data_IF_362212558073
#
_entry.id   IF_362212558073
#
_cell.length_a   1.000
_cell.length_b   1.000
_cell.length_c   1.000
_cell.angle_alpha   90.00
_cell.angle_beta   90.00
_cell.angle_gamma   90.00
#
_symmetry.space_group_name_H-M   'P 1'
#
loop_
_entity.id
_entity.type
_entity.pdbx_description
1 polymer ?
#
# COMPACT_ATOMS: atom_id res chain seq x y z
N UNK A 1 -45.75 -11.13 5.39
CA UNK A 1 -44.49 -12.01 5.89
C UNK A 1 -43.76 -11.11 4.83
N UNK A 2 -42.80 -10.36 6.11
CA UNK A 2 -42.38 -8.45 5.83
C UNK A 2 -41.17 -8.68 5.77
N UNK A 3 -40.34 -8.74 4.42
CA UNK A 3 -39.24 -8.79 4.10
C UNK A 3 -38.15 -7.55 4.49
N UNK A 4 -37.28 -8.39 5.58
CA UNK A 4 -36.26 -7.69 6.42
C UNK A 4 -34.83 -7.54 6.14
N UNK A 5 -34.75 -7.07 4.98
CA UNK A 5 -33.35 -7.10 4.02
C UNK A 5 -32.76 -5.25 3.84
N UNK A 6 -31.94 -5.10 4.39
CA UNK A 6 -31.18 -3.81 4.24
C UNK A 6 -31.29 -2.84 4.07
N UNK A 7 -31.28 -2.41 5.82
CA UNK A 7 -31.52 -1.19 6.42
C UNK A 7 -30.04 -0.87 5.95
N UNK A 8 -29.76 -0.29 4.78
CA UNK A 8 -28.35 0.40 4.28
C UNK A 8 -28.33 1.27 5.62
N UNK A 9 -26.87 1.37 6.45
CA UNK A 9 -26.53 1.99 7.24
C UNK A 9 -25.76 3.35 6.76
N UNK A 10 -26.85 4.70 7.17
CA UNK A 10 -26.33 5.49 6.47
C UNK A 10 -24.64 6.25 6.55
N UNK A 11 -24.58 6.49 5.43
CA UNK A 11 -23.07 6.51 5.63
C UNK A 11 -22.26 7.37 6.62
N UNK A 12 -21.46 6.87 6.92
CA UNK A 12 -20.81 6.92 8.62
C UNK A 12 -19.91 8.81 7.93
N UNK A 13 -20.65 9.83 8.94
CA UNK A 13 -20.12 11.13 8.73
C UNK A 13 -18.66 11.08 8.48
N UNK A 14 -17.40 11.74 7.55
CA UNK A 14 -16.06 11.38 8.00
C UNK A 14 -15.38 12.09 9.05
N UNK A 15 -16.46 12.90 9.69
CA UNK A 15 -15.73 13.23 11.26
C UNK A 15 -15.70 12.13 12.23
N UNK A 16 -16.66 11.02 12.32
CA UNK A 16 -16.91 10.28 12.72
C UNK A 16 -15.53 8.95 12.68
N UNK A 17 -15.04 9.16 11.36
CA UNK A 17 -14.31 8.01 11.25
C UNK A 17 -12.82 8.71 12.31
N UNK A 18 -12.45 7.58 12.51
CA UNK A 18 -11.42 7.25 14.22
C UNK A 18 -10.43 6.20 13.32
N UNK A 19 -9.31 6.29 12.29
CA UNK A 19 -8.45 5.41 11.51
C UNK A 19 -8.16 4.54 13.19
N UNK A 20 -8.38 3.14 12.56
CA UNK A 20 -7.63 2.23 13.37
C UNK A 20 -6.25 2.72 13.29
N UNK A 21 -5.35 2.22 14.42
CA UNK A 21 -3.82 2.47 14.44
C UNK A 21 -3.31 1.71 15.25
N UNK A 22 -1.64 1.56 14.14
CA UNK A 22 -0.82 0.95 14.95
C UNK A 22 0.44 1.66 15.32
N UNK A 23 1.48 0.81 16.05
CA UNK A 23 2.62 1.58 16.05
C UNK A 23 3.61 0.70 16.11
N UNK A 24 4.48 0.57 14.66
CA UNK A 24 5.27 -0.39 14.41
C UNK A 24 6.46 0.09 14.95
N UNK A 25 6.71 -0.83 16.04
CA UNK A 25 8.38 -0.74 17.08
C UNK A 25 9.49 -0.83 16.22
N UNK A 26 10.71 0.30 17.23
CA UNK A 26 11.78 0.53 16.33
C UNK A 26 12.58 -1.18 16.34
N UNK A 27 13.29 -0.83 15.52
CA UNK A 27 14.18 -2.10 15.15
C UNK A 27 13.31 -3.38 14.18
N UNK A 28 12.05 -2.78 14.12
CA UNK A 28 10.84 -3.57 12.94
C UNK A 28 11.59 -3.80 11.18
N UNK A 29 11.98 -4.71 10.94
CA UNK A 29 12.65 -4.60 9.54
C UNK A 29 11.35 -4.80 8.49
N UNK A 30 11.37 -4.05 7.14
CA UNK A 30 10.97 -3.86 6.50
C UNK A 30 12.03 -4.12 4.90
N UNK A 31 11.05 -4.67 3.83
CA UNK A 31 11.83 -4.68 2.57
C UNK A 31 11.08 -3.47 1.57
N UNK A 32 12.02 -2.97 0.91
CA UNK A 32 11.94 -2.21 -0.23
C UNK A 32 12.46 -2.81 -1.93
N UNK A 33 11.56 -2.95 -2.94
CA UNK A 33 12.02 -3.02 -4.17
C UNK A 33 12.91 -1.79 -4.76
N UNK A 34 13.56 -1.22 -5.26
CA UNK A 34 13.92 -0.22 -5.70
C UNK A 34 14.30 -0.86 -7.38
N UNK A 35 14.31 0.73 -8.33
CA UNK A 35 14.93 0.18 -9.52
C UNK A 35 16.50 -0.05 -9.50
N UNK A 36 17.38 -0.75 -10.00
CA UNK A 36 19.05 -0.47 -10.17
C UNK A 36 19.38 1.16 -10.65
N UNK A 37 18.29 1.94 -11.23
CA UNK A 37 18.70 3.01 -11.56
C UNK A 37 18.26 4.43 -10.52
N UNK A 38 17.75 4.09 -9.73
CA UNK A 38 17.21 4.58 -8.45
C UNK A 38 17.15 3.78 -7.09
N UNK A 39 18.81 3.79 -6.69
CA UNK A 39 18.94 2.83 -5.50
C UNK A 39 18.83 3.39 -4.22
N UNK A 40 18.23 4.73 -4.44
CA UNK A 40 17.66 5.25 -2.64
C UNK A 40 16.18 4.64 -2.25
N UNK A 41 16.81 4.21 -1.40
CA UNK A 41 16.01 3.12 -0.75
C UNK A 41 14.33 3.91 0.24
N UNK A 42 15.62 5.49 0.33
CA UNK A 42 14.27 6.25 1.41
C UNK A 42 13.59 7.05 0.28
N UNK A 43 13.67 7.17 -1.05
CA UNK A 43 13.41 8.40 -2.14
C UNK A 43 12.10 7.84 -2.44
N UNK A 44 11.26 8.71 -2.39
CA UNK A 44 10.11 9.10 -3.15
C UNK A 44 9.40 9.74 -3.89
N UNK A 45 8.72 9.65 -5.00
CA UNK A 45 8.73 10.11 -6.48
C UNK A 45 6.94 10.47 -6.85
N UNK A 46 6.78 11.58 -7.48
CA UNK A 46 5.54 12.15 -6.96
C UNK A 46 4.71 11.36 -8.59
N UNK A 47 4.72 9.96 -8.25
CA UNK A 47 3.74 9.38 -9.02
C UNK A 47 2.69 9.06 -8.92
N UNK A 48 1.28 8.72 -9.76
CA UNK A 48 0.12 8.60 -9.29
C UNK A 48 -0.14 7.42 -8.48
N UNK A 49 -0.69 7.25 -7.46
CA UNK A 49 -0.94 5.61 -6.58
C UNK A 49 -1.92 5.79 -5.87
N UNK A 50 -2.49 4.50 -5.38
CA UNK A 50 -3.89 4.35 -4.57
C UNK A 50 -3.43 5.23 -3.40
N UNK A 51 -2.40 5.56 -2.88
CA UNK A 51 -2.34 6.15 -1.47
C UNK A 51 -1.59 7.68 -1.20
N UNK A 52 -1.45 7.95 -2.99
CA UNK A 52 -0.98 9.49 -3.14
C UNK A 52 -2.15 10.36 -2.74
N UNK A 53 -1.49 11.73 -2.42
CA UNK A 53 -2.78 12.79 -1.95
C UNK A 53 -3.63 12.82 -3.05
N UNK A 54 -4.67 12.51 -2.84
CA UNK A 54 -5.90 12.81 -3.77
C UNK A 54 -5.95 13.87 -5.23
N UNK A 55 -5.28 14.72 -4.39
CA UNK A 55 -5.02 16.19 -4.76
C UNK A 55 -3.88 16.32 -5.92
N UNK A 56 -3.04 15.70 -5.97
CA UNK A 56 -1.95 15.22 -6.91
C UNK A 56 -2.07 15.28 -8.18
N UNK A 57 -1.52 16.21 -8.64
CA UNK A 57 -1.45 16.68 -10.34
C UNK A 57 -2.95 17.72 -10.29
N UNK A 58 -3.43 18.80 -9.33
CA UNK A 58 -4.31 19.72 -9.51
C UNK A 58 -3.34 21.26 -9.51
N UNK A 59 -2.21 20.79 -9.61
CA UNK A 59 -1.47 22.22 -9.44
C UNK A 59 -0.64 22.71 -8.41
N UNK A 60 -0.97 22.24 -7.43
CA UNK A 60 -0.09 22.13 -5.98
C UNK A 60 1.06 21.41 -5.78
N UNK A 61 1.63 21.31 -4.96
CA UNK A 61 2.48 20.05 -4.44
C UNK A 61 2.11 19.29 -3.66
N UNK A 62 2.44 17.94 -3.56
CA UNK A 62 1.83 17.11 -2.88
C UNK A 62 1.81 17.15 -1.28
N UNK A 63 0.94 16.89 -0.80
CA UNK A 63 0.79 16.87 0.91
C UNK A 63 1.76 16.03 1.59
N UNK A 64 1.65 14.68 0.70
CA UNK A 64 2.56 13.92 1.28
C UNK A 64 2.56 12.98 -0.42
N UNK A 65 3.88 11.89 0.01
CA UNK A 65 3.78 10.85 -0.93
C UNK A 65 4.03 9.45 -0.05
N UNK A 66 3.72 8.27 -0.70
CA UNK A 66 3.69 7.42 0.27
C UNK A 66 5.05 6.51 -0.28
N UNK A 67 5.68 5.70 0.67
CA UNK A 67 6.69 5.01 0.64
C UNK A 67 6.13 3.44 1.08
N UNK A 68 6.54 2.84 0.04
CA UNK A 68 5.58 1.87 0.06
C UNK A 68 6.57 0.56 0.26
N UNK A 69 6.69 -0.67 1.65
CA UNK A 69 7.43 -1.21 2.51
C UNK A 69 6.74 -2.45 2.24
N UNK A 70 7.33 -4.13 1.62
CA UNK A 70 6.10 -5.32 2.28
C UNK A 70 7.74 -5.95 3.48
N UNK A 71 6.68 -6.52 3.93
CA UNK A 71 7.06 -7.62 5.25
C UNK A 71 8.31 -8.91 4.61
N UNK A 72 8.21 -8.81 3.16
CA UNK A 72 9.22 -9.34 2.93
C UNK A 72 9.53 -9.09 1.67
N UNK A 73 10.74 -9.92 0.44
CA UNK A 73 10.87 -9.78 -0.79
C UNK A 73 9.83 -10.27 -1.62
N UNK A 74 9.44 -11.71 -1.03
CA UNK A 74 8.68 -12.00 -1.77
C UNK A 74 7.06 -11.30 -2.15
N UNK A 75 6.91 -10.62 -0.78
CA UNK A 75 5.52 -9.93 -1.21
C UNK A 75 6.21 -8.52 -2.23
N UNK A 76 7.40 -7.85 -1.76
CA UNK A 76 7.66 -6.49 -2.74
C UNK A 76 7.87 -7.29 -3.81
N UNK A 77 8.52 -8.57 -4.37
CA UNK A 77 7.97 -8.70 -5.78
C UNK A 77 6.67 -9.02 -6.75
N UNK A 78 6.22 -9.38 -5.55
CA UNK A 78 4.41 -9.58 -6.32
C UNK A 78 3.81 -8.30 -6.35
N UNK A 79 4.10 -6.95 -5.48
CA UNK A 79 3.80 -6.52 -5.73
C UNK A 79 4.25 -5.18 -6.92
N UNK A 80 5.71 -5.26 -7.25
CA UNK A 80 6.32 -4.73 -8.15
C UNK A 80 6.14 -4.84 -9.38
N UNK A 81 6.91 -5.95 -9.40
CA UNK A 81 6.72 -6.66 -11.04
C UNK A 81 4.96 -7.53 -11.11
N UNK A 82 4.46 -8.15 -10.39
CA UNK A 82 2.94 -9.13 -11.34
C UNK A 82 2.26 -8.65 -11.09
N UNK A 83 2.13 -7.50 -10.12
CA UNK A 83 0.64 -6.43 -9.72
C UNK A 83 0.05 -6.25 -11.48
N UNK A 84 0.96 -5.59 -11.75
CA UNK A 84 0.33 -4.81 -13.39
C UNK A 84 -0.21 -5.88 -14.19
N UNK A 85 0.46 -7.25 -14.27
CA UNK A 85 0.41 -7.84 -15.51
C UNK A 85 -0.22 -8.97 -15.13
N UNK A 86 -0.43 -9.39 -13.61
CA UNK A 86 -1.49 -10.18 -13.29
C UNK A 86 -2.55 -9.97 -13.51
N UNK A 87 -2.82 -8.81 -13.43
CA UNK A 87 -4.12 -8.31 -13.94
C UNK A 87 -4.68 -8.74 -15.28
N UNK A 88 -3.47 -8.70 -16.01
CA UNK A 88 -3.94 -8.57 -18.03
C UNK A 88 -3.43 -9.94 -18.24
N UNK A 89 -2.94 -10.87 -17.16
CA UNK A 89 -2.48 -12.50 -17.62
C UNK A 89 -3.13 -13.02 -17.11
N UNK A 90 -3.85 -14.68 -17.94
CA UNK A 90 -4.72 -15.78 -18.28
C UNK A 90 -3.90 -16.28 -17.08
N UNK A 91 -4.69 -17.71 -15.88
CA UNK A 91 -4.13 -18.43 -14.98
C UNK A 91 -2.69 -18.83 -15.50
N UNK A 92 -1.91 -19.46 -14.83
CA UNK A 92 -0.78 -20.11 -14.86
C UNK A 92 0.67 -19.48 -14.65
N UNK A 93 1.49 -20.32 -14.74
CA UNK A 93 3.06 -20.13 -14.04
C UNK A 93 3.21 -18.80 -14.93
N UNK A 94 3.28 -17.57 -14.05
CA UNK A 94 4.52 -16.21 -14.62
C UNK A 94 5.49 -16.37 -14.55
N UNK A 95 6.11 -16.14 -16.07
CA UNK A 95 7.46 -15.83 -16.45
C UNK A 95 7.77 -14.71 -16.19
N UNK A 96 9.26 -14.67 -15.82
CA UNK A 96 9.97 -13.26 -15.65
C UNK A 96 11.06 -13.53 -16.35
N UNK A 97 11.37 -12.78 -17.03
CA UNK A 97 12.87 -12.86 -17.80
C UNK A 97 14.16 -12.55 -16.63
N UNK A 98 14.78 -13.00 -16.93
CA UNK A 98 16.01 -12.56 -15.97
C UNK A 98 16.75 -11.04 -16.02
N UNK A 99 16.83 -10.19 -16.96
CA UNK A 99 16.92 -9.32 -17.21
C UNK A 99 15.92 -8.33 -16.76
N UNK A 100 14.69 -8.94 -16.95
CA UNK A 100 14.23 -7.64 -16.35
C UNK A 100 14.04 -7.95 -14.36
N UNK A 101 14.52 -9.36 -13.90
CA UNK A 101 15.08 -9.04 -12.77
C UNK A 101 16.14 -8.55 -12.76
N UNK A 102 17.51 -7.91 -13.26
CA UNK A 102 18.49 -7.13 -13.44
C UNK A 102 17.80 -5.96 -13.33
N UNK A 103 16.84 -5.45 -13.58
CA UNK A 103 16.47 -3.93 -13.40
C UNK A 103 16.30 -3.34 -11.58
N UNK A 104 16.08 -4.67 -10.70
CA UNK A 104 15.61 -4.17 -9.49
C UNK A 104 16.85 -5.02 -8.32
N UNK A 105 16.78 -3.66 -7.03
CA UNK A 105 17.40 -4.41 -6.29
C UNK A 105 16.39 -4.33 -5.35
N UNK A 106 16.94 -4.74 -3.76
CA UNK A 106 16.01 -4.63 -2.98
C UNK A 106 16.69 -3.84 -1.50
N UNK A 107 16.27 -3.47 -0.72
CA UNK A 107 16.57 -2.76 0.21
C UNK A 107 16.32 -3.41 1.54
N UNK A 108 16.90 -3.53 2.16
CA UNK A 108 16.12 -3.53 4.40
C UNK A 108 16.14 -2.33 4.53
N UNK A 109 14.78 -2.27 5.56
CA UNK A 109 14.71 -0.61 5.81
C UNK A 109 14.30 -0.95 7.10
N UNK A 110 15.35 -0.71 7.95
CA UNK A 110 14.65 -0.63 9.87
C UNK A 110 14.16 -0.01 10.69
N UNK A 111 13.17 0.28 11.38
CA UNK A 111 12.36 1.53 12.23
C UNK A 111 13.32 2.09 13.12
N UNK A 112 13.77 2.82 13.36
CA UNK A 112 14.72 3.88 13.70
C UNK A 112 13.90 4.31 14.87
N UNK A 113 12.66 4.49 14.93
CA UNK A 113 12.25 5.04 16.27
C UNK A 113 10.43 4.60 15.89
N UNK A 114 9.40 5.17 16.63
CA UNK A 114 8.26 4.19 16.71
C UNK A 114 7.61 4.83 15.77
N UNK A 115 6.60 3.98 14.64
CA UNK A 115 6.52 4.50 13.49
C UNK A 115 4.83 4.14 13.64
N UNK A 116 4.06 5.34 13.82
CA UNK A 116 2.17 5.38 13.95
C UNK A 116 1.88 5.63 12.58
N UNK A 117 1.36 4.03 12.26
CA UNK A 117 0.40 3.92 11.09
C UNK A 117 -1.04 3.61 11.11
N UNK A 118 -1.74 3.98 10.14
CA UNK A 118 -3.31 3.63 9.81
C UNK A 118 -3.35 2.12 9.58
N UNK A 119 -3.87 1.39 10.32
CA UNK A 119 -3.87 -0.17 10.36
C UNK A 119 -5.08 -0.27 9.46
N UNK A 120 -4.83 -0.85 7.92
CA UNK A 120 -6.08 -0.93 7.32
C UNK A 120 -6.35 -2.60 7.19
N UNK A 121 -5.69 -3.20 7.79
CA UNK A 121 -5.63 -4.63 8.07
C UNK A 121 -7.06 -5.63 8.42
N UNK A 122 -8.01 -4.74 9.32
CA UNK A 122 -9.12 -5.31 9.49
C UNK A 122 -10.35 -5.70 8.45
N UNK A 123 -10.79 -6.57 8.41
CA UNK A 123 -12.14 -7.02 7.26
C UNK A 123 -12.89 -5.23 7.49
N UNK A 124 -13.16 -4.71 8.58
CA UNK A 124 -14.09 -3.80 8.29
C UNK A 124 -13.66 -2.26 7.80
N UNK A 125 -12.58 -2.44 7.63
CA UNK A 125 -11.93 -1.37 7.17
C UNK A 125 -11.54 -1.32 5.67
N UNK A 126 -11.34 -2.27 5.13
CA UNK A 126 -11.22 -2.31 3.50
C UNK A 126 -12.69 -2.06 2.73
N UNK A 127 -13.65 -1.52 3.40
CA UNK A 127 -15.03 -1.28 3.00
C UNK A 127 -15.15 0.61 3.13
N UNK A 128 -14.30 1.12 3.37
CA UNK A 128 -14.49 2.71 3.83
C UNK A 128 -13.65 3.59 2.99
N UNK A 129 -12.43 3.15 2.55
CA UNK A 129 -11.80 3.24 1.35
C UNK A 129 -12.40 2.70 -0.26
N UNK A 130 -13.45 3.76 -0.46
CA UNK A 130 -13.81 3.17 -2.30
C UNK A 130 -13.19 3.20 -3.04
N UNK A 131 -12.31 2.76 -3.70
CA UNK A 131 -11.62 2.34 -4.52
C UNK A 131 -11.19 0.88 -4.87
N UNK A 132 -11.86 0.31 -5.47
CA UNK A 132 -11.63 -1.17 -6.20
C UNK A 132 -10.37 -1.84 -5.03
N UNK A 133 -10.80 -2.76 -4.36
CA UNK A 133 -9.66 -3.62 -3.86
C UNK A 133 -10.55 -4.79 -3.70
N UNK A 134 -11.01 -5.48 -4.21
CA UNK A 134 -11.44 -6.73 -4.11
C UNK A 134 -10.04 -7.89 -4.00
N UNK A 135 -9.25 -7.93 -2.66
CA UNK A 135 -9.00 -9.23 -2.55
C UNK A 135 -8.35 -9.45 -1.44
N UNK A 136 -7.94 -10.54 -0.22
CA UNK A 136 -7.69 -11.04 0.64
C UNK A 136 -6.80 -10.31 1.12
N UNK A 137 -6.78 -10.01 2.61
CA UNK A 137 -5.38 -10.14 3.54
C UNK A 137 -4.17 -11.17 3.70
N UNK A 138 -3.28 -10.75 3.66
CA UNK A 138 -2.31 -11.10 4.55
C UNK A 138 -0.94 -9.88 4.58
N UNK A 139 -0.64 -9.82 5.54
CA UNK A 139 0.56 -9.17 5.91
C UNK A 139 0.98 -7.60 5.89
N UNK A 140 0.05 -6.80 5.06
CA UNK A 140 0.58 -5.90 4.78
C UNK A 140 0.19 -4.73 5.63
N UNK A 141 1.37 -4.05 6.14
CA UNK A 141 1.90 -2.72 6.69
C UNK A 141 2.05 -1.55 5.93
N UNK A 142 1.37 -0.67 5.61
CA UNK A 142 1.22 0.23 4.58
C UNK A 142 1.75 1.68 5.31
N UNK A 143 2.45 1.90 5.09
CA UNK A 143 3.31 3.35 5.58
C UNK A 143 2.53 4.67 4.89
N UNK A 144 1.95 5.32 5.25
CA UNK A 144 1.31 6.73 4.82
C UNK A 144 2.04 7.42 5.82
N UNK A 145 3.00 8.38 5.73
CA UNK A 145 3.67 9.14 6.41
C UNK A 145 3.04 10.89 6.27
N UNK A 146 2.27 10.83 7.19
CA UNK A 146 1.66 11.94 7.45
C UNK A 146 2.39 13.00 8.26
N UNK A 147 3.26 14.12 7.77
CA UNK A 147 3.55 15.30 8.60
C UNK A 147 2.55 15.54 8.67
N UNK A 148 3.43 15.91 10.41
CA UNK A 148 1.97 16.57 11.49
C UNK A 148 1.30 17.89 11.22
#
# INVERSE_FOLDING_TARGET
MTDQRARAHPPRRTTDLRPATATIAPGARWVRLVRAAHPEALEVGPGPSRFSDPLLGRGRPPRWLPLYLGQSFTLCLQEALLRDRANAAPPGPFLVAEAELALWDWAAIEVARPLRVVDLRGADHAGQLSHNTRHRSMGQARMVLSDG
#
